data_IF_680851441393
#
_entry.id   IF_680851441393
#
_cell.length_a   1.000
_cell.length_b   1.000
_cell.length_c   1.000
_cell.angle_alpha   90.00
_cell.angle_beta   90.00
_cell.angle_gamma   90.00
#
_symmetry.space_group_name_H-M   'P 1'
#
loop_
_entity.id
_entity.type
_entity.pdbx_description
1 polymer ?
#
# COMPACT_ATOMS: atom_id res chain seq x y z
N UNK A 1 -5.45 -9.14 -21.59
CA UNK A 1 -6.12 -9.27 -20.00
C UNK A 1 -5.04 -9.26 -19.03
N UNK A 2 -5.41 -9.01 -17.89
CA UNK A 2 -4.52 -9.07 -16.94
C UNK A 2 -4.74 -10.05 -15.95
N UNK A 3 -3.31 -10.86 -15.01
CA UNK A 3 -4.05 -11.27 -14.01
C UNK A 3 -3.61 -11.10 -12.99
N UNK A 4 -5.00 -10.99 -11.62
CA UNK A 4 -4.41 -10.93 -10.43
C UNK A 4 -4.22 -11.86 -9.57
N UNK A 5 -3.48 -12.10 -8.92
CA UNK A 5 -2.98 -13.08 -7.71
C UNK A 5 -3.16 -12.33 -6.52
N UNK A 6 -3.98 -13.14 -5.51
CA UNK A 6 -4.42 -12.49 -4.31
C UNK A 6 -4.30 -13.72 -3.28
N UNK A 7 -3.92 -12.91 -1.87
CA UNK A 7 -4.14 -13.64 -1.26
C UNK A 7 -4.82 -13.28 0.15
N UNK A 8 -5.61 -14.46 0.17
CA UNK A 8 -7.32 -14.01 1.16
C UNK A 8 -6.36 -13.97 2.83
N UNK A 9 -5.18 -13.60 2.96
CA UNK A 9 -4.79 -13.45 4.72
C UNK A 9 -4.57 -11.93 5.65
N UNK A 10 -5.41 -11.96 6.76
CA UNK A 10 -5.78 -10.93 7.41
C UNK A 10 -4.43 -9.50 7.38
N UNK A 11 -4.46 -8.72 6.92
CA UNK A 11 -3.24 -7.62 7.29
C UNK A 11 -2.58 -7.27 8.25
N UNK A 12 -1.02 -7.72 8.52
CA UNK A 12 -0.43 -7.86 9.44
C UNK A 12 -0.21 -6.31 10.52
N UNK A 13 -1.30 -5.33 10.97
CA UNK A 13 -1.14 -3.95 11.63
C UNK A 13 -0.20 -4.38 13.06
N UNK A 14 0.99 -3.74 13.15
CA UNK A 14 1.47 -3.61 14.47
C UNK A 14 0.66 -2.30 15.43
N UNK A 15 -0.13 -2.78 16.11
CA UNK A 15 -1.51 -2.51 17.12
C UNK A 15 -0.37 -1.21 18.23
N UNK A 16 0.90 -1.33 18.39
CA UNK A 16 1.84 -0.79 19.32
C UNK A 16 1.74 0.84 18.33
N UNK A 17 2.09 0.34 17.82
CA UNK A 17 2.32 1.56 16.11
C UNK A 17 1.16 2.64 15.96
N UNK A 18 0.05 1.87 16.26
CA UNK A 18 -1.42 2.47 15.58
C UNK A 18 -2.42 3.11 17.22
N UNK A 19 -1.98 2.50 17.99
CA UNK A 19 -2.49 2.72 19.02
C UNK A 19 -2.29 4.09 19.55
N UNK A 20 -0.86 4.12 19.98
CA UNK A 20 0.23 5.20 20.05
C UNK A 20 0.52 6.62 19.09
N UNK A 21 -0.41 6.33 17.83
CA UNK A 21 -0.39 7.60 16.98
C UNK A 21 -1.96 7.74 17.26
N UNK A 22 -2.79 6.80 17.48
CA UNK A 22 -4.19 7.71 17.38
C UNK A 22 -4.25 8.29 19.04
N UNK A 23 -3.49 8.09 19.74
CA UNK A 23 -3.42 8.52 21.38
C UNK A 23 -3.12 9.77 21.36
N UNK A 24 -1.80 10.36 20.34
CA UNK A 24 -1.30 11.59 20.03
C UNK A 24 -2.03 12.52 19.00
N UNK A 25 -3.08 11.62 18.22
CA UNK A 25 -4.00 12.52 17.74
C UNK A 25 -5.00 13.27 18.11
N UNK A 26 -5.58 12.34 19.29
CA UNK A 26 -6.63 12.84 20.49
C UNK A 26 -6.44 13.97 21.32
N UNK A 27 -5.06 13.90 21.44
CA UNK A 27 -3.96 14.72 22.17
C UNK A 27 -4.00 15.94 21.90
N UNK A 28 -3.68 16.27 20.42
CA UNK A 28 -4.00 17.13 18.68
C UNK A 28 -5.14 17.49 19.14
N UNK A 29 -6.03 16.64 19.01
CA UNK A 29 -7.53 17.02 18.79
C UNK A 29 -8.19 18.27 20.16
N UNK A 30 -8.10 17.71 21.14
CA UNK A 30 -8.75 18.70 22.42
C UNK A 30 -7.19 19.73 21.88
N UNK A 31 -6.05 19.86 22.23
CA UNK A 31 -5.14 20.79 22.49
C UNK A 31 -5.51 22.02 21.24
N UNK A 32 -5.49 21.80 19.94
CA UNK A 32 -5.62 22.52 18.82
C UNK A 32 -6.60 22.84 18.53
N UNK A 33 -8.12 21.78 18.28
CA UNK A 33 -9.19 22.17 17.71
C UNK A 33 -10.41 21.94 18.90
N UNK A 34 -9.92 22.14 19.96
CA UNK A 34 -11.32 22.20 21.47
C UNK A 34 -12.13 21.27 21.09
N UNK A 35 -11.52 19.89 20.37
CA UNK A 35 -12.74 18.75 20.21
C UNK A 35 -12.17 17.43 21.06
N UNK A 36 -12.67 17.43 22.24
CA UNK A 36 -12.68 16.01 22.88
C UNK A 36 -13.23 15.00 22.28
N UNK A 37 -12.27 13.86 21.93
CA UNK A 37 -13.19 12.23 21.24
C UNK A 37 -13.23 11.61 22.38
N UNK A 38 -14.45 11.06 22.94
CA UNK A 38 -14.33 9.48 23.43
C UNK A 38 -13.70 8.38 22.34
N UNK A 39 -12.36 8.30 21.87
CA UNK A 39 -11.68 7.44 21.04
C UNK A 39 -12.12 5.68 21.73
N UNK A 40 -13.42 5.60 21.28
CA UNK A 40 -13.09 3.93 21.36
C UNK A 40 -12.67 3.32 20.51
N UNK A 41 -11.57 2.18 20.47
CA UNK A 41 -10.89 1.59 19.42
C UNK A 41 -10.61 0.03 20.17
N UNK A 42 -10.79 -0.79 19.44
CA UNK A 42 -10.78 -2.43 19.04
C UNK A 42 -10.35 -2.43 18.09
N UNK A 43 -9.16 -3.71 18.14
CA UNK A 43 -8.62 -4.75 16.78
C UNK A 43 -8.59 -5.91 16.73
N UNK A 44 -9.68 -6.63 16.21
CA UNK A 44 -9.88 -8.11 16.05
C UNK A 44 -9.11 -8.94 15.07
N UNK A 45 -8.28 -10.05 15.97
CA UNK A 45 -7.66 -10.72 14.99
C UNK A 45 -7.88 -12.32 14.67
N UNK A 46 -8.98 -12.15 14.33
CA UNK A 46 -9.92 -13.10 13.54
C UNK A 46 -11.28 -13.09 13.74
N UNK A 47 -11.70 -14.79 14.26
CA UNK A 47 -13.02 -14.71 14.89
C UNK A 47 -13.16 -14.51 16.28
N UNK A 48 -11.87 -13.99 17.10
CA UNK A 48 -12.01 -13.98 18.70
C UNK A 48 -11.85 -12.72 18.73
N UNK A 49 -12.04 -11.50 19.70
CA UNK A 49 -12.00 -10.53 19.80
C UNK A 49 -11.51 -10.66 21.55
N UNK A 50 -9.97 -10.54 21.46
CA UNK A 50 -9.06 -10.68 23.00
C UNK A 50 -9.86 -9.48 23.04
N UNK A 51 -10.36 -10.06 24.39
CA UNK A 51 -10.57 -8.38 25.52
C UNK A 51 -9.39 -7.84 26.66
N UNK A 52 -8.52 -8.68 26.32
CA UNK A 52 -7.56 -8.72 27.14
C UNK A 52 -5.93 -7.70 27.56
N UNK A 53 -6.53 -6.64 26.75
CA UNK A 53 -6.07 -5.35 26.92
C UNK A 53 -6.55 -4.51 26.83
N UNK A 54 -6.96 -3.65 27.61
CA UNK A 54 -7.91 -2.47 28.64
C UNK A 54 -8.02 -1.45 28.13
N UNK A 55 -8.27 -0.85 26.91
CA UNK A 55 -8.41 0.57 26.57
C UNK A 55 -10.00 0.64 25.43
N UNK A 56 -10.67 1.22 25.70
CA UNK A 56 -12.10 0.96 25.18
C UNK A 56 -12.72 0.97 23.63
N UNK A 57 -13.12 -0.53 22.89
CA UNK A 57 -14.24 -0.73 21.77
C UNK A 57 -14.23 -0.47 21.01
N UNK A 58 -13.95 0.67 19.58
CA UNK A 58 -14.67 0.38 18.41
C UNK A 58 -13.49 -0.24 17.54
N UNK A 59 -14.62 -0.96 17.13
CA UNK A 59 -14.16 -1.64 16.11
C UNK A 59 -13.78 -1.41 14.49
N UNK A 60 -12.91 -1.60 14.19
CA UNK A 60 -12.42 -1.29 12.74
C UNK A 60 -12.23 -2.76 11.58
N UNK A 61 -13.20 -3.29 10.93
CA UNK A 61 -12.88 -3.98 9.81
C UNK A 61 -12.94 -4.11 8.98
N UNK A 62 -11.25 -4.45 8.61
CA UNK A 62 -10.55 -4.32 7.41
C UNK A 62 -10.61 -5.41 6.46
N UNK A 63 -11.79 -5.40 5.69
CA UNK A 63 -12.48 -5.90 4.42
C UNK A 63 -11.30 -5.25 2.94
N UNK A 64 -10.62 -4.43 3.54
CA UNK A 64 -9.32 -3.45 2.56
C UNK A 64 -8.98 -3.99 1.14
N UNK A 65 -8.61 -5.48 1.67
CA UNK A 65 -8.12 -6.39 0.61
C UNK A 65 -8.97 -6.63 -0.57
N UNK A 66 -10.49 -7.32 -0.26
CA UNK A 66 -11.10 -7.61 -0.81
C UNK A 66 -11.90 -6.85 -1.32
N UNK A 67 -12.08 -5.76 -0.84
CA UNK A 67 -12.53 -4.15 -1.63
C UNK A 67 -11.94 -3.50 -2.68
N UNK A 68 -10.72 -3.84 -2.24
CA UNK A 68 -9.51 -3.91 -3.66
C UNK A 68 -9.58 -4.22 -4.55
N UNK A 69 -9.41 -5.74 -4.46
CA UNK A 69 -9.39 -6.23 -5.76
C UNK A 69 -10.89 -6.35 -6.43
N UNK A 70 -11.76 -6.30 -5.77
CA UNK A 70 -13.10 -6.22 -6.32
C UNK A 70 -13.30 -4.83 -7.08
N UNK A 71 -13.00 -3.24 -6.53
CA UNK A 71 -12.78 -2.11 -7.22
C UNK A 71 -11.85 -2.03 -8.54
N UNK A 72 -10.53 -2.54 -8.12
CA UNK A 72 -9.72 -2.77 -9.26
C UNK A 72 -10.35 -3.94 -10.74
N UNK A 73 -10.60 -4.32 -10.03
CA UNK A 73 -11.74 -5.68 -11.45
C UNK A 73 -12.43 -4.75 -12.10
N UNK A 74 -13.26 -4.28 -11.25
CA UNK A 74 -14.41 -3.15 -11.83
C UNK A 74 -13.89 -2.23 -12.78
N UNK A 75 -12.63 -1.63 -12.09
CA UNK A 75 -12.35 -0.45 -12.69
C UNK A 75 -11.64 -0.75 -14.05
N UNK A 76 -10.79 -2.11 -14.24
CA UNK A 76 -10.29 -3.07 -15.45
C UNK A 76 -11.80 -2.92 -16.09
N UNK A 77 -12.68 -3.86 -16.04
CA UNK A 77 -14.19 -3.60 -16.82
C UNK A 77 -14.75 -2.82 -17.59
N UNK A 78 -14.51 -1.15 -16.73
CA UNK A 78 -14.87 -0.13 -17.07
C UNK A 78 -14.35 0.31 -17.78
N UNK A 79 -12.67 -0.24 -18.13
CA UNK A 79 -11.66 0.52 -19.00
C UNK A 79 -11.80 -0.58 -19.93
N UNK A 80 -12.92 -1.33 -20.39
CA UNK A 80 -13.06 -2.51 -21.51
C UNK A 80 -11.48 -3.60 -21.41
N UNK A 81 -10.95 -3.75 -20.04
CA UNK A 81 -10.08 -4.68 -19.81
C UNK A 81 -10.74 -5.89 -19.07
N UNK A 82 -10.41 -6.95 -19.55
CA UNK A 82 -10.63 -8.25 -18.99
C UNK A 82 -9.79 -8.86 -17.63
N UNK A 83 -10.05 -8.32 -16.61
CA UNK A 83 -9.40 -9.00 -15.45
C UNK A 83 -9.68 -10.34 -15.25
N UNK A 84 -8.56 -11.21 -14.68
CA UNK A 84 -8.78 -12.70 -14.01
C UNK A 84 -8.03 -12.69 -12.77
N UNK A 85 -8.93 -13.33 -11.98
CA UNK A 85 -8.32 -13.48 -10.62
C UNK A 85 -8.18 -14.41 -9.85
N UNK A 86 -7.22 -14.80 -9.81
CA UNK A 86 -6.56 -16.33 -9.40
C UNK A 86 -6.13 -16.45 -8.20
N UNK A 87 -7.19 -17.03 -7.07
CA UNK A 87 -6.67 -16.54 -5.79
C UNK A 87 -5.59 -17.58 -5.10
N UNK A 88 -4.73 -17.28 -4.14
CA UNK A 88 -3.81 -18.10 -3.82
C UNK A 88 -3.51 -18.23 -2.29
N UNK A 89 -3.47 -19.50 -1.71
CA UNK A 89 -3.31 -19.90 -0.54
C UNK A 89 -1.92 -19.81 0.05
N UNK A 90 -1.49 -19.27 0.93
CA UNK A 90 -0.21 -19.15 1.57
C UNK A 90 0.46 -20.54 1.56
N UNK A 91 -0.21 -21.41 1.65
CA UNK A 91 0.17 -23.19 1.71
C UNK A 91 0.58 -23.53 0.74
N UNK A 92 0.16 -23.27 -0.28
CA UNK A 92 0.07 -23.82 -1.46
C UNK A 92 1.41 -23.48 -2.21
N UNK A 93 1.93 -21.70 -2.08
CA UNK A 93 3.46 -21.55 -3.03
C UNK A 93 4.64 -22.21 -1.84
N UNK A 94 4.21 -23.18 -1.43
CA UNK A 94 5.15 -23.50 -0.64
C UNK A 94 6.91 -24.27 -0.99
N UNK A 95 6.72 -25.13 -2.54
CA UNK A 95 7.68 -25.79 -3.16
C UNK A 95 7.45 -25.34 -4.59
N UNK A 96 8.70 -24.78 -5.16
CA UNK A 96 8.79 -24.93 -6.23
C UNK A 96 7.33 -25.20 -7.67
N UNK A 97 7.84 -26.69 -7.84
CA UNK A 97 6.77 -27.27 -9.13
C UNK A 97 5.25 -26.32 -8.81
N UNK A 98 4.72 -25.62 -7.31
CA UNK A 98 3.54 -25.45 -7.44
C UNK A 98 3.76 -24.08 -7.65
N UNK A 99 4.41 -23.06 -7.25
CA UNK A 99 5.07 -21.66 -8.40
C UNK A 99 5.27 -22.23 -9.59
N UNK A 100 5.80 -23.35 -9.88
CA UNK A 100 5.73 -23.20 -12.01
C UNK A 100 4.43 -23.38 -12.71
N UNK A 101 3.06 -24.08 -11.89
CA UNK A 101 2.14 -24.23 -12.08
C UNK A 101 1.00 -23.16 -12.08
N UNK A 102 1.24 -22.16 -11.31
CA UNK A 102 1.04 -21.13 -11.04
C UNK A 102 1.35 -19.98 -12.17
N UNK A 103 2.61 -20.03 -12.40
CA UNK A 103 3.10 -19.25 -14.15
C UNK A 103 2.38 -20.06 -15.00
N UNK A 104 2.12 -22.06 -15.41
CA UNK A 104 1.70 -22.30 -16.21
C UNK A 104 0.41 -21.69 -16.25
N UNK A 105 -0.57 -21.65 -15.59
CA UNK A 105 -2.23 -21.60 -15.45
C UNK A 105 -2.11 -19.80 -16.16
N UNK A 106 -1.04 -18.95 -15.15
CA UNK A 106 -1.42 -17.25 -15.62
C UNK A 106 -0.68 -16.99 -16.89
N UNK A 107 0.19 -17.89 -17.74
CA UNK A 107 0.69 -17.67 -19.08
C UNK A 107 -0.33 -18.19 -19.74
N UNK A 108 -1.59 -18.69 -19.30
CA UNK A 108 -2.51 -19.01 -20.56
C UNK A 108 -3.62 -17.41 -20.56
N UNK A 109 -3.90 -16.93 -19.57
CA UNK A 109 -4.71 -15.73 -19.04
C UNK A 109 -3.96 -14.70 -19.93
N UNK A 110 -2.89 -14.08 -19.51
CA UNK A 110 -2.13 -13.07 -19.34
C UNK A 110 -0.47 -13.01 -19.71
N UNK A 111 -0.32 -11.81 -20.16
CA UNK A 111 1.63 -11.64 -20.20
C UNK A 111 1.38 -9.97 -19.28
N UNK A 112 0.37 -9.59 -18.35
CA UNK A 112 0.33 -8.51 -17.47
C UNK A 112 -0.27 -9.29 -16.17
N UNK A 113 0.72 -9.11 -15.25
CA UNK A 113 0.41 -9.76 -13.62
C UNK A 113 0.88 -9.18 -12.87
N UNK A 114 -0.23 -8.86 -11.90
CA UNK A 114 -0.43 -8.01 -10.64
C UNK A 114 -1.04 -8.97 -9.29
N UNK A 115 0.42 -8.70 -8.51
CA UNK A 115 0.42 -9.52 -7.25
C UNK A 115 -0.15 -8.88 -6.13
N UNK A 116 -0.71 -9.27 -5.66
CA UNK A 116 -1.87 -8.98 -4.20
C UNK A 116 -1.41 -10.01 -3.20
N UNK A 117 -0.07 -10.17 -2.88
CA UNK A 117 0.13 -11.78 -2.06
C UNK A 117 1.18 -11.18 -1.02
N UNK A 118 0.88 -12.04 -0.41
CA UNK A 118 2.63 -11.85 0.58
C UNK A 118 4.05 -11.39 0.15
N UNK A 119 5.01 -11.33 0.81
CA UNK A 119 6.30 -10.99 0.57
C UNK A 119 6.86 -12.31 0.27
N UNK A 120 6.77 -13.28 1.01
CA UNK A 120 6.92 -14.63 0.96
C UNK A 120 6.98 -15.75 -0.32
N UNK A 121 5.29 -15.40 -0.71
CA UNK A 121 4.93 -16.03 -1.89
C UNK A 121 5.39 -15.12 -3.04
N UNK A 122 5.64 -13.53 -2.94
CA UNK A 122 6.35 -12.82 -4.22
C UNK A 122 7.58 -13.22 -4.12
N UNK A 123 8.51 -13.67 -3.27
CA UNK A 123 9.97 -14.20 -3.28
C UNK A 123 10.18 -15.28 -4.18
N UNK A 124 9.06 -16.12 -3.89
CA UNK A 124 9.21 -17.95 -4.45
C UNK A 124 8.61 -17.75 -5.74
N UNK A 125 7.46 -16.76 -6.22
CA UNK A 125 7.34 -17.18 -7.59
C UNK A 125 8.00 -16.32 -8.75
N UNK A 126 8.91 -15.02 -7.96
CA UNK A 126 9.74 -14.26 -8.53
C UNK A 126 10.97 -14.94 -9.00
N UNK A 127 11.71 -16.42 -8.22
CA UNK A 127 12.87 -17.05 -8.34
C UNK A 127 12.66 -17.65 -9.29
N UNK A 128 10.45 -18.76 -9.26
CA UNK A 128 11.23 -19.52 -10.52
C UNK A 128 10.48 -18.64 -11.93
N UNK A 129 9.64 -17.67 -11.77
CA UNK A 129 9.73 -16.76 -13.01
C UNK A 129 11.33 -16.51 -13.69
N UNK A 130 12.37 -16.21 -13.27
CA UNK A 130 13.44 -16.11 -13.35
C UNK A 130 14.03 -17.85 -13.54
N UNK A 131 14.38 -19.08 -12.97
CA UNK A 131 14.37 -19.91 -13.27
C UNK A 131 13.84 -20.53 -14.86
N UNK A 132 12.84 -20.23 -15.36
CA UNK A 132 11.94 -20.24 -16.40
C UNK A 132 12.30 -19.32 -17.37
N UNK A 133 13.37 -18.56 -17.40
CA UNK A 133 13.21 -17.14 -17.99
C UNK A 133 12.11 -16.11 -18.47
N UNK A 134 11.09 -16.41 -17.75
CA UNK A 134 9.91 -15.92 -17.89
C UNK A 134 10.03 -14.04 -17.91
N UNK A 135 11.21 -13.77 -16.40
CA UNK A 135 11.57 -12.46 -16.79
C UNK A 135 12.17 -12.13 -18.02
N UNK A 136 11.84 -12.07 -18.86
CA UNK A 136 13.26 -11.30 -19.93
C UNK A 136 12.47 -11.02 -20.88
N UNK A 137 11.23 -10.09 -20.61
CA UNK A 137 10.57 -8.97 -21.41
C UNK A 137 9.35 -9.62 -22.01
N UNK A 138 8.90 -10.74 -22.40
CA UNK A 138 7.67 -11.70 -22.66
C UNK A 138 6.29 -10.90 -21.51
N UNK A 139 6.57 -10.88 -20.28
CA UNK A 139 5.74 -10.72 -19.50
C UNK A 139 6.14 -9.39 -18.51
N UNK A 140 5.26 -8.75 -17.98
CA UNK A 140 5.48 -7.51 -17.15
C UNK A 140 4.52 -7.76 -15.58
N UNK A 141 5.28 -8.11 -14.48
CA UNK A 141 4.92 -8.45 -13.48
C UNK A 141 4.65 -7.19 -12.13
N UNK A 142 3.80 -6.49 -11.60
CA UNK A 142 3.35 -5.48 -10.89
C UNK A 142 3.17 -5.66 -9.21
N UNK A 143 3.78 -5.51 -8.48
CA UNK A 143 4.24 -5.42 -6.51
C UNK A 143 3.14 -4.27 -6.64
N UNK A 144 1.84 -4.37 -5.91
CA UNK A 144 1.24 -3.23 -4.35
C UNK A 144 2.11 -3.20 -3.17
N UNK A 145 3.13 -2.45 -2.94
CA UNK A 145 3.48 -2.37 -2.00
C UNK A 145 3.00 -1.40 -1.42
N UNK A 146 2.25 -1.21 -0.67
CA UNK A 146 1.39 -0.23 -0.04
C UNK A 146 1.99 -0.37 1.57
N UNK A 147 2.61 -1.65 1.95
CA UNK A 147 2.88 -1.13 3.47
C UNK A 147 4.98 -1.16 3.65
N UNK A 148 5.50 -0.97 2.27
CA UNK A 148 7.04 -0.95 2.57
C UNK A 148 7.37 -2.20 3.13
N UNK A 149 6.92 -3.40 2.64
CA UNK A 149 7.81 -4.78 2.72
C UNK A 149 8.08 -4.97 2.44
N UNK A 150 9.40 -6.04 3.27
CA UNK A 150 10.74 -5.98 2.75
C UNK A 150 10.28 -7.46 2.02
N UNK A 151 10.20 -7.45 0.68
CA UNK A 151 10.16 -8.77 -0.18
C UNK A 151 11.53 -8.91 -0.70
N UNK A 152 12.51 -8.22 -0.80
CA UNK A 152 13.81 -8.15 -1.69
C UNK A 152 15.03 -8.78 -0.57
N UNK A 153 15.32 -8.61 0.86
CA UNK A 153 15.57 -9.21 1.58
C UNK A 153 16.12 -11.08 1.66
N UNK A 154 17.14 -11.04 1.47
CA UNK A 154 17.50 -12.38 1.63
C UNK A 154 16.98 -13.23 2.99
N UNK A 155 15.63 -13.80 3.28
CA UNK A 155 15.34 -15.12 3.61
C UNK A 155 16.19 -16.39 3.74
N UNK A 156 17.13 -16.95 4.46
CA UNK A 156 17.39 -18.32 4.49
C UNK A 156 19.18 -18.25 3.46
N UNK A 157 19.41 -17.59 3.10
CA UNK A 157 20.38 -17.34 2.08
C UNK A 157 20.09 -17.69 0.86
N UNK A 158 18.87 -17.94 0.33
CA UNK A 158 18.58 -18.45 -0.50
C UNK A 158 18.91 -16.89 -1.89
N UNK A 159 19.04 -17.47 -2.68
CA UNK A 159 20.00 -16.64 -4.20
C UNK A 159 18.92 -15.67 -4.78
N UNK A 160 19.60 -14.85 -5.26
CA UNK A 160 19.20 -13.60 -6.31
C UNK A 160 17.66 -13.59 -6.90
N UNK A 161 17.35 -12.12 -6.41
CA UNK A 161 16.12 -11.94 -7.55
C UNK A 161 16.03 -11.06 -8.86
N UNK A 162 16.68 -11.98 -9.94
CA UNK A 162 16.70 -11.19 -11.42
C UNK A 162 15.89 -10.78 -12.16
N UNK A 163 14.73 -10.75 -10.88
CA UNK A 163 13.08 -10.28 -12.50
C UNK A 163 13.35 -9.19 -12.83
N UNK A 164 14.19 -8.37 -14.13
CA UNK A 164 13.69 -7.24 -14.26
C UNK A 164 12.55 -6.74 -14.88
N UNK A 165 11.44 -7.20 -15.25
CA UNK A 165 10.05 -7.63 -15.57
C UNK A 165 9.05 -7.73 -14.31
N UNK A 166 9.74 -6.69 -13.07
CA UNK A 166 9.19 -6.94 -11.52
C UNK A 166 9.21 -5.01 -11.66
N UNK A 167 7.94 -4.47 -11.80
CA UNK A 167 7.71 -3.12 -11.36
C UNK A 167 7.04 -3.21 -9.97
N UNK A 168 7.00 -2.04 -9.35
CA UNK A 168 6.97 -1.88 -7.70
C UNK A 168 5.78 -0.78 -7.64
N UNK A 169 4.53 -0.39 -7.43
CA UNK A 169 4.02 0.05 -7.01
C UNK A 169 3.78 0.67 -5.80
N UNK A 170 3.99 1.83 -4.93
CA UNK A 170 4.31 2.05 -3.78
C UNK A 170 3.93 3.51 -3.26
N UNK A 171 2.80 3.72 -1.96
CA UNK A 171 2.47 4.83 -1.78
C UNK A 171 3.93 5.73 -1.33
N UNK A 172 2.96 7.01 -1.85
CA UNK A 172 4.14 8.50 -2.01
C UNK A 172 4.17 9.17 -0.84
N UNK A 173 4.91 8.95 -0.11
CA UNK A 173 4.95 9.68 1.23
C UNK A 173 6.41 10.09 1.78
N UNK A 174 7.25 11.17 2.20
CA UNK A 174 8.41 11.51 2.44
C UNK A 174 8.78 11.51 3.64
N UNK A 175 9.56 10.02 4.50
CA UNK A 175 10.04 10.05 5.25
C UNK A 175 11.08 11.04 5.90
N UNK A 176 11.55 12.14 4.70
CA UNK A 176 12.56 12.93 4.52
C UNK A 176 11.77 14.25 5.22
N UNK A 177 10.52 14.38 5.23
CA UNK A 177 9.90 15.47 5.88
C UNK A 177 9.97 15.89 7.27
N UNK A 178 10.10 17.23 7.73
CA UNK A 178 10.46 17.07 9.16
C UNK A 178 8.60 16.96 9.80
N UNK A 179 7.52 17.07 9.41
CA UNK A 179 6.24 16.92 10.33
C UNK A 179 6.69 15.21 10.42
N UNK A 180 6.72 14.23 9.25
CA UNK A 180 6.82 12.91 9.42
C UNK A 180 7.94 12.77 10.16
N UNK A 181 9.13 13.19 10.44
CA UNK A 181 10.08 12.83 11.57
C UNK A 181 9.38 13.48 12.82
N UNK A 182 8.81 14.34 13.17
CA UNK A 182 8.32 14.75 14.43
C UNK A 182 7.67 13.58 14.48
N UNK A 183 6.32 13.10 13.95
CA UNK A 183 5.36 12.40 14.84
C UNK A 183 5.98 11.40 14.43
N UNK A 184 7.30 10.71 13.98
CA UNK A 184 7.93 9.49 13.99
C UNK A 184 8.33 8.92 14.91
N UNK A 185 9.12 10.49 16.24
CA UNK A 185 10.09 10.39 17.11
C UNK A 185 8.83 10.48 17.99
N UNK A 186 8.21 11.19 17.92
CA UNK A 186 6.45 11.21 19.09
C UNK A 186 5.89 9.51 19.33
N UNK A 187 5.93 8.65 18.46
CA UNK A 187 5.69 7.63 18.38
C UNK A 187 6.37 6.70 19.21
N UNK A 188 7.59 6.84 18.57
CA UNK A 188 8.90 5.58 19.16
C UNK A 188 9.05 6.37 20.17
N UNK A 189 9.03 7.76 20.73
CA UNK A 189 9.07 7.89 22.33
C UNK A 189 7.79 7.53 23.49
N UNK A 190 6.86 7.41 23.00
CA UNK A 190 5.68 7.29 23.61
C UNK A 190 5.24 5.55 23.57
N UNK A 191 5.75 4.53 22.45
CA UNK A 191 6.07 3.24 22.66
C UNK A 191 6.91 2.68 23.75
N UNK A 192 6.49 2.19 25.11
CA UNK A 192 7.50 1.27 26.01
C UNK A 192 7.60 0.40 25.20
N UNK A 193 8.56 -0.36 24.76
CA UNK A 193 9.06 -1.71 24.47
C UNK A 193 10.47 -2.23 25.27
N UNK A 194 10.39 -3.74 25.54
CA UNK A 194 11.24 -4.22 26.05
C UNK A 194 12.50 -4.17 25.21
N UNK A 195 13.78 -4.13 25.99
CA UNK A 195 15.52 -4.18 25.23
C UNK A 195 15.58 -5.14 24.18
N UNK A 196 15.10 -6.28 23.99
CA UNK A 196 14.95 -7.59 23.16
C UNK A 196 14.45 -7.78 22.00
N UNK A 197 13.04 -6.37 22.10
CA UNK A 197 11.68 -5.98 20.71
C UNK A 197 12.44 -5.05 19.72
N UNK A 198 12.89 -5.74 19.27
CA UNK A 198 13.35 -4.25 17.77
C UNK A 198 12.31 -2.85 17.42
N UNK A 199 13.16 -1.86 17.18
CA UNK A 199 12.08 -0.50 16.95
C UNK A 199 10.84 -0.47 16.31
N UNK A 200 9.98 -0.30 16.73
CA UNK A 200 9.04 0.77 15.57
C UNK A 200 9.06 1.08 14.53
N UNK A 201 8.66 0.17 13.42
CA UNK A 201 8.68 1.14 11.99
C UNK A 201 7.36 1.59 11.93
N UNK A 202 7.32 3.39 11.34
CA UNK A 202 6.45 4.26 11.21
C UNK A 202 5.29 4.03 10.52
N UNK A 203 4.75 3.45 9.86
CA UNK A 203 3.93 2.60 8.43
C UNK A 203 2.91 4.01 8.08
N UNK A 204 2.57 3.99 6.90
CA UNK A 204 1.61 5.23 6.53
C UNK A 204 0.49 4.77 6.48
N UNK A 205 0.46 3.44 7.59
CA UNK A 205 -1.02 3.51 8.24
C UNK A 205 -1.97 3.98 9.35
N UNK A 206 -0.58 3.83 10.18
CA UNK A 206 -0.61 4.55 11.59
C UNK A 206 -0.78 6.48 11.54
N UNK A 207 0.40 6.74 10.47
CA UNK A 207 0.18 7.72 10.30
C UNK A 207 -1.49 8.66 9.38
N UNK A 208 -1.72 7.84 8.32
CA UNK A 208 -3.20 7.82 7.56
C UNK A 208 -3.87 7.80 8.87
N UNK A 209 -4.21 7.11 10.08
CA UNK A 209 -4.88 7.29 11.35
C UNK A 209 -4.56 8.25 11.69
N UNK A 210 -3.63 8.63 12.41
CA UNK A 210 -3.11 9.86 13.13
C UNK A 210 -3.96 11.24 12.50
N UNK A 211 -3.49 11.68 11.11
CA UNK A 211 -4.03 12.17 10.09
C UNK A 211 -5.47 12.34 10.23
N UNK A 212 -6.32 11.59 9.78
CA UNK A 212 -8.00 11.49 9.47
C UNK A 212 -8.19 11.36 10.74
N UNK A 213 -7.90 11.25 12.42
CA UNK A 213 -8.54 11.94 13.54
C UNK A 213 -8.28 13.32 13.33
N UNK A 214 -7.64 14.32 13.72
CA UNK A 214 -7.31 15.25 13.10
C UNK A 214 -7.92 15.85 12.22
N UNK A 215 -7.55 15.63 10.84
CA UNK A 215 -8.87 16.27 9.52
C UNK A 215 -10.00 16.13 10.18
N UNK A 216 -10.74 14.94 11.18
CA UNK A 216 -12.08 14.78 11.75
C UNK A 216 -12.77 15.98 12.52
N UNK A 217 -11.51 16.25 13.29
CA UNK A 217 -11.44 17.26 14.38
C UNK A 217 -11.29 18.60 13.87
N UNK A 218 -10.56 19.21 12.58
CA UNK A 218 -10.68 20.35 12.45
C UNK A 218 -11.90 20.50 11.80
N UNK A 219 -12.66 19.31 11.15
CA UNK A 219 -13.91 19.64 10.05
C UNK A 219 -14.80 19.37 11.39
N UNK A 220 -15.03 18.86 12.35
CA UNK A 220 -16.12 19.04 13.33
C UNK A 220 -16.07 20.31 14.06
N UNK A 221 -15.05 21.05 14.04
CA UNK A 221 -14.47 22.28 14.99
C UNK A 221 -15.07 23.35 14.14
N UNK A 222 -14.43 23.08 12.56
CA UNK A 222 -15.37 24.43 11.25
C UNK A 222 -16.88 23.83 11.67
N UNK A 223 -17.60 22.77 11.59
CA UNK A 223 -18.75 22.95 11.82
C UNK A 223 -19.73 22.76 12.76
N UNK A 224 -18.93 23.36 13.98
CA UNK A 224 -19.73 23.87 15.10
C UNK A 224 -19.81 25.47 15.32
N UNK A 225 -17.92 25.62 14.72
CA UNK A 225 -18.35 27.09 14.31
C UNK A 225 -19.14 27.43 13.26
N UNK A 226 -19.72 26.83 12.52
CA UNK A 226 -21.25 27.11 11.56
C UNK A 226 -22.52 26.85 12.04
N UNK A 227 -22.49 27.33 13.90
CA UNK A 227 -24.04 26.73 14.71
C UNK A 227 -24.44 25.23 14.27
N UNK A 228 -23.74 24.62 13.90
CA UNK A 228 -24.20 23.09 14.11
C UNK A 228 -24.28 22.61 14.76
N UNK A 229 -25.44 21.78 15.11
CA UNK A 229 -24.80 20.37 16.28
C UNK A 229 -24.72 19.16 15.41
N UNK A 230 -24.07 18.18 16.20
CA UNK A 230 -24.13 16.85 15.39
C UNK A 230 -25.07 16.12 15.46
N UNK A 231 -26.34 16.41 15.30
CA UNK A 231 -27.09 15.13 14.88
C UNK A 231 -27.54 14.88 13.45
N UNK A 232 -28.34 14.01 13.63
CA UNK A 232 -27.80 12.77 11.84
C UNK A 232 -28.20 13.41 11.01
N UNK A 233 -28.98 14.89 10.70
CA UNK A 233 -29.72 15.67 9.79
C UNK A 233 -27.80 16.09 9.56
N UNK A 234 -27.42 16.74 10.41
CA UNK A 234 -26.06 17.45 10.21
C UNK A 234 -24.82 16.62 9.34
N UNK A 235 -25.18 15.10 10.05
CA UNK A 235 -23.96 14.17 9.07
C UNK A 235 -23.39 14.93 7.81
N UNK A 236 -24.73 14.84 7.13
CA UNK A 236 -24.29 15.43 5.08
C UNK A 236 -23.53 16.29 5.19
N UNK A 237 -23.44 17.70 6.51
CA UNK A 237 -23.08 19.33 5.95
C UNK A 237 -21.50 19.09 6.37
N UNK A 238 -21.21 18.13 7.76
CA UNK A 238 -20.50 17.65 8.16
C UNK A 238 -19.34 16.59 7.03
N UNK A 239 -19.87 15.75 6.19
CA UNK A 239 -19.37 14.71 5.02
C UNK A 239 -18.94 15.53 4.19
N UNK A 240 -20.22 16.44 3.77
CA UNK A 240 -19.55 17.48 2.59
C UNK A 240 -18.77 18.31 2.63
N UNK A 241 -18.17 18.70 3.99
CA UNK A 241 -16.91 19.90 4.01
C UNK A 241 -15.60 19.13 4.27
N UNK A 242 -15.80 17.79 3.86
CA UNK A 242 -14.33 16.68 3.18
C UNK A 242 -14.22 17.03 2.27
N UNK A 243 -15.31 17.24 1.37
CA UNK A 243 -14.86 17.43 -0.37
C UNK A 243 -14.27 18.15 -0.98
N UNK A 244 -13.24 17.81 -1.75
CA UNK A 244 -12.89 18.98 -2.48
C UNK A 244 -11.62 20.03 -2.44
N UNK A 245 -10.99 19.45 -0.87
CA UNK A 245 -9.97 20.26 -0.43
C UNK A 245 -8.80 19.92 -0.10
N UNK A 246 -7.81 20.49 0.37
CA UNK A 246 -6.41 19.96 0.93
C UNK A 246 -6.45 20.07 2.39
N UNK A 247 -6.06 18.93 3.15
CA UNK A 247 -5.75 19.14 4.60
C UNK A 247 -4.20 18.73 4.75
N UNK A 248 -3.56 19.30 6.13
CA UNK A 248 -2.06 19.00 6.38
C UNK A 248 -2.21 17.74 6.86
N UNK A 249 -1.46 16.96 6.40
CA UNK A 249 -1.11 15.96 7.70
C UNK A 249 0.55 15.76 7.49
N UNK A 250 0.68 14.86 8.56
CA UNK A 250 2.39 14.41 8.80
C UNK A 250 2.72 13.96 8.00
N UNK A 251 2.14 13.24 6.76
CA UNK A 251 2.43 12.67 5.61
C UNK A 251 2.35 13.52 4.24
N UNK A 252 2.42 15.06 5.05
CA UNK A 252 2.50 15.85 3.64
C UNK A 252 0.40 16.53 3.56
N UNK A 253 0.45 16.96 2.12
CA UNK A 253 -1.08 17.36 1.80
C UNK A 253 -1.70 16.34 1.50
N UNK A 254 -2.84 16.39 2.25
CA UNK A 254 -3.82 15.67 1.76
C UNK A 254 -5.50 16.05 1.16
N UNK A 255 -4.60 15.40 -0.53
CA UNK A 255 -6.42 16.19 -1.02
C UNK A 255 -7.49 14.95 -1.05
N UNK A 256 -8.56 15.35 -0.40
CA UNK A 256 -9.89 14.72 -0.50
C UNK A 256 -10.85 15.35 -2.21
N UNK A 257 -11.22 14.22 -2.63
CA UNK A 257 -11.85 14.23 -3.72
C UNK A 257 -13.10 14.89 -3.85
N UNK A 258 -14.00 14.64 -4.87
CA UNK A 258 -15.28 15.16 -4.73
C UNK A 258 -16.38 14.21 -4.67
N UNK A 259 -15.35 12.87 -3.92
CA UNK A 259 -16.51 11.84 -2.74
C UNK A 259 -16.03 12.10 -1.24
N UNK A 260 -14.94 12.66 -1.15
CA UNK A 260 -14.55 12.35 0.41
C UNK A 260 -13.70 11.43 0.16
N UNK A 261 -12.51 10.88 -0.91
CA UNK A 261 -11.51 9.72 -0.75
C UNK A 261 -10.62 10.51 -0.36
N UNK A 262 -9.50 10.13 0.26
CA UNK A 262 -8.03 10.65 -0.31
C UNK A 262 -7.40 10.29 -1.60
N UNK A 263 -7.13 11.37 -2.03
CA UNK A 263 -6.52 10.74 -3.72
C UNK A 263 -5.33 10.44 -3.54
N UNK A 264 -4.83 9.97 -2.81
CA UNK A 264 -3.00 9.24 -2.51
C UNK A 264 -2.46 9.20 -3.70
N UNK A 265 -0.94 10.31 -3.68
CA UNK A 265 0.26 10.14 -4.82
C UNK A 265 1.09 8.63 -4.29
N UNK A 266 1.36 8.56 -5.64
CA UNK A 266 1.85 6.72 -6.16
C UNK A 266 3.61 7.14 -6.45
N UNK A 267 4.16 6.17 -6.16
CA UNK A 267 5.72 5.96 -6.94
C UNK A 267 5.77 4.67 -7.73
N UNK A 268 5.99 4.62 -8.98
CA UNK A 268 6.64 3.48 -9.36
C UNK A 268 7.54 3.14 -9.82
N UNK A 269 8.25 2.08 -9.44
CA UNK A 269 9.56 1.90 -9.50
C UNK A 269 9.68 0.67 -10.44
N UNK A 270 10.92 0.65 -10.70
CA UNK A 270 11.27 -0.77 -11.60
C UNK A 270 13.49 -1.24 -11.52
N UNK A 271 13.35 -2.71 -11.10
CA UNK A 271 14.75 -3.49 -11.30
C UNK A 271 15.76 -2.90 -11.58
N UNK A 272 16.71 -2.15 -11.48
CA UNK A 272 17.98 -1.94 -12.27
C UNK A 272 18.70 -2.92 -12.85
N UNK A 273 19.40 -3.18 -13.70
CA UNK A 273 20.05 -4.37 -14.10
C UNK A 273 21.58 -4.26 -13.26
N UNK A 274 21.80 -5.54 -12.94
CA UNK A 274 22.79 -5.81 -11.93
C UNK A 274 23.23 -5.55 -10.94
N UNK A 275 21.77 -5.06 -10.41
CA UNK A 275 21.11 -4.94 -9.13
C UNK A 275 20.58 -5.53 -8.29
N UNK A 276 20.37 -6.52 -8.92
CA UNK A 276 19.46 -8.35 -8.83
C UNK A 276 20.63 -9.07 -8.97
N UNK A 277 21.38 -9.21 -7.51
CA UNK A 277 22.08 -9.97 -7.17
C UNK A 277 21.91 -10.54 -5.93
N UNK A 278 22.17 -11.97 -4.79
CA UNK A 278 21.78 -12.40 -3.70
C UNK A 278 21.68 -10.97 -2.34
N UNK A 279 22.21 -9.90 -2.04
CA UNK A 279 22.46 -8.54 -1.56
C UNK A 279 21.57 -7.47 -2.49
N UNK A 280 20.86 -7.84 -3.22
CA UNK A 280 19.61 -7.30 -4.11
C UNK A 280 19.13 -6.28 -2.35
N UNK A 281 19.01 -5.17 -2.65
CA UNK A 281 18.00 -4.30 -1.77
C UNK A 281 16.87 -2.89 -2.33
N UNK A 282 16.34 -2.62 -1.43
CA UNK A 282 15.81 -1.02 -2.33
C UNK A 282 16.10 -0.36 -2.99
N UNK A 283 17.74 0.07 -3.32
CA UNK A 283 18.65 0.84 -3.42
C UNK A 283 18.34 0.04 -4.81
N UNK A 284 18.44 -1.09 -5.30
CA UNK A 284 18.26 -1.71 -7.04
C UNK A 284 16.96 -1.71 -7.27
N UNK A 285 16.40 -0.31 -7.04
CA UNK A 285 14.68 -0.29 -7.77
C UNK A 285 14.80 1.26 -7.65
N UNK A 286 14.80 1.57 -9.13
CA UNK A 286 14.86 3.14 -9.45
C UNK A 286 13.73 3.27 -9.64
N UNK A 287 13.09 4.61 -9.54
CA UNK A 287 11.45 5.55 -9.69
C UNK A 287 11.32 5.90 -11.24
N UNK A 288 11.10 5.10 -12.01
CA UNK A 288 10.66 5.30 -13.37
C UNK A 288 9.46 6.20 -13.43
N UNK A 289 8.31 6.75 -12.92
CA UNK A 289 7.45 7.37 -12.67
C UNK A 289 6.86 7.53 -11.69
N UNK A 290 5.87 8.39 -11.19
CA UNK A 290 4.64 8.64 -10.13
C UNK A 290 3.59 9.51 -10.91
N UNK A 291 2.27 8.88 -10.08
CA UNK A 291 1.13 9.54 -10.10
C UNK A 291 0.98 10.11 -8.71
N UNK A 292 0.41 11.56 -9.31
CA UNK A 292 -0.11 12.28 -8.55
C UNK A 292 -1.82 12.32 -8.78
N UNK A 293 -2.29 11.83 -7.45
CA UNK A 293 -3.12 11.61 -6.74
C UNK A 293 -4.37 13.09 -6.99
N UNK A 294 -3.94 14.09 -6.26
CA UNK A 294 -4.92 15.15 -6.42
C UNK A 294 -4.98 16.31 -7.60
N UNK A 295 -3.93 15.26 -8.23
CA UNK A 295 -4.52 15.82 -10.38
C UNK A 295 -4.66 14.92 -10.81
N UNK A 296 -5.13 13.57 -10.79
CA UNK A 296 -5.22 12.67 -12.06
C UNK A 296 -3.87 12.14 -13.01
N UNK A 297 -2.85 12.92 -12.25
CA UNK A 297 -1.54 12.91 -13.40
C UNK A 297 -0.43 12.19 -13.10
N UNK A 298 -0.80 10.77 -14.24
CA UNK A 298 0.84 10.20 -14.45
C UNK A 298 2.04 10.90 -15.44
N UNK A 299 3.31 11.18 -14.09
CA UNK A 299 4.12 11.79 -14.36
C UNK A 299 5.61 10.84 -14.90
N UNK A 300 5.88 10.24 -15.91
CA UNK A 300 7.46 9.73 -16.17
C UNK A 300 8.20 10.53 -16.03
N UNK A 301 8.98 9.78 -14.92
CA UNK A 301 10.67 10.51 -14.42
C UNK A 301 11.87 10.10 -15.48
N UNK A 302 11.86 9.07 -15.65
CA UNK A 302 12.84 8.11 -16.68
C UNK A 302 12.27 7.01 -17.25
N UNK A 303 12.86 6.89 -18.51
CA UNK A 303 12.06 5.52 -19.55
C UNK A 303 12.17 4.40 -18.60
N UNK A 304 11.00 3.76 -19.04
CA UNK A 304 10.94 2.09 -18.59
C UNK A 304 12.01 1.35 -19.55
N UNK A 305 12.98 0.13 -18.73
CA UNK A 305 13.77 -0.17 -19.63
C UNK A 305 12.92 -1.98 -19.83
N UNK A 306 12.70 -2.55 -21.23
CA UNK A 306 12.49 -2.99 -21.49
C UNK A 306 13.46 -4.08 -22.41
N UNK A 307 13.60 -5.10 -21.75
CA UNK A 307 14.36 -6.05 -22.08
C UNK A 307 13.93 -6.87 -23.54
N UNK A 308 14.98 -6.95 -24.78
CA UNK A 308 14.86 -7.59 -25.81
C UNK A 308 15.03 -8.80 -25.66
N UNK A 309 14.35 -9.80 -26.59
CA UNK A 309 14.32 -11.36 -26.61
C UNK A 309 15.93 -11.86 -26.63
N UNK A 310 16.37 -10.71 -27.08
CA UNK A 310 18.42 -11.41 -26.79
C UNK A 310 18.70 -11.18 -25.63
N UNK A 311 17.93 -10.75 -24.55
CA UNK A 311 18.51 -10.63 -23.58
C UNK A 311 19.75 -8.96 -23.25
N UNK A 312 19.80 -9.03 -24.34
CA UNK A 312 21.16 -8.09 -24.33
C UNK A 312 20.94 -6.49 -25.01
N UNK A 313 19.55 -6.13 -25.67
CA UNK A 313 19.63 -4.87 -25.80
C UNK A 313 18.65 -4.46 -25.04
N UNK A 314 17.84 -3.43 -24.45
CA UNK A 314 17.07 -2.48 -24.17
C UNK A 314 16.02 -2.41 -25.36
N UNK A 315 14.94 -2.11 -25.78
CA UNK A 315 14.66 -1.45 -26.34
C UNK A 315 13.57 -0.68 -25.74
N UNK A 316 13.69 0.77 -26.04
CA UNK A 316 12.88 1.79 -26.02
C UNK A 316 11.66 1.61 -26.42
N UNK A 317 10.58 1.11 -25.72
CA UNK A 317 9.50 0.74 -26.41
C UNK A 317 8.30 1.86 -25.51
N UNK A 318 8.28 3.34 -26.42
CA UNK A 318 7.44 3.91 -26.03
C UNK A 318 5.73 2.90 -25.82
N UNK A 319 5.17 2.82 -24.78
CA UNK A 319 4.44 2.18 -24.25
C UNK A 319 3.04 2.87 -25.14
N UNK A 320 3.01 2.61 -26.36
CA UNK A 320 1.61 2.75 -27.17
C UNK A 320 0.61 1.91 -26.91
N UNK A 321 -0.43 2.24 -26.17
CA UNK A 321 -1.36 1.84 -25.89
C UNK A 321 -1.96 1.86 -26.84
N UNK A 322 -2.27 0.68 -27.79
CA UNK A 322 -2.84 -0.11 -28.94
C UNK A 322 -3.98 -0.29 -28.50
N UNK A 323 -5.40 0.92 -28.44
CA UNK A 323 -6.90 0.31 -28.76
C UNK A 323 -6.98 -0.47 -30.12
N UNK A 324 -7.56 -1.89 -29.56
CA UNK A 324 -8.28 -2.49 -30.30
C UNK A 324 -9.61 -2.10 -29.72
#
# INVERSE_FOLDING_TARGET
>A
MGVVLSEGTFFRFDSRNLVTAMDLAVQKAFTVYNIEFEPFFCLSRGTECSTSFALPSVVTALNASVNFIVALMEYMRKNRQSPYDYPVKGSEVTGFKKADAIHDDASLEARVILFLISPKIIRQLLIQAQWRGICNGDYAFFLVDIFKTDFISPQNGATDLPCHALFVLSLSFSEKDAAFKAFAQQVRGNVRLPADVPPIDVTYYSTTFHDALLIYAAVLNETIADGRDMTKDNVKYLADKFKNRTFKGCIGPLYMDGNGNHAADFKFYQAVRGGTGANATRSDFSRVAQYMGSRGVYKPIQPIQWLGADNTGYKQASLRLRRK
#
